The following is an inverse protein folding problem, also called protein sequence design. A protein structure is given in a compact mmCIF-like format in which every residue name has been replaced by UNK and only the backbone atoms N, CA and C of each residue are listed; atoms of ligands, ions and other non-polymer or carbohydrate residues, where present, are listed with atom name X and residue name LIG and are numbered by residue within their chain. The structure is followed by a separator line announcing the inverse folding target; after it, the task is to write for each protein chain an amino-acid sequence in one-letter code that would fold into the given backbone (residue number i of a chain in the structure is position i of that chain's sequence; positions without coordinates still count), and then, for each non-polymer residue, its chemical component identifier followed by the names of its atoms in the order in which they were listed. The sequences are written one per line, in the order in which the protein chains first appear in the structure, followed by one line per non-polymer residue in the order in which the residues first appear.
data_IF_599192953357
#
_entry.id   IF_599192953357
#
_cell.length_a   1.000
_cell.length_b   1.000
_cell.length_c   1.000
_cell.angle_alpha   90.00
_cell.angle_beta   90.00
_cell.angle_gamma   90.00
#
_symmetry.space_group_name_H-M   'P 1'
#
loop_
_entity.id
_entity.type
_entity.pdbx_description
1 polymer ?
#
# COMPACT_ATOMS: atom_id res chain seq x y z
N UNK A 1 45.95 1.08 5.32
CA UNK A 1 45.18 0.36 4.56
C UNK A 1 43.95 -0.26 4.87
N UNK A 2 42.86 0.55 4.38
CA UNK A 2 41.60 0.06 5.17
C UNK A 2 40.75 -0.74 4.34
N UNK A 3 40.46 -1.98 4.75
CA UNK A 3 39.29 -2.55 4.03
C UNK A 3 38.23 -2.39 4.38
N UNK A 4 37.03 -1.53 3.35
CA UNK A 4 36.04 -1.56 3.72
C UNK A 4 34.75 -2.73 3.97
N UNK A 5 34.03 -3.21 4.44
CA UNK A 5 33.27 -4.35 4.59
C UNK A 5 32.19 -3.55 3.73
N UNK A 6 31.71 -4.47 2.90
CA UNK A 6 30.85 -4.08 2.18
C UNK A 6 29.70 -5.08 2.62
N UNK A 7 28.34 -4.24 3.49
CA UNK A 7 27.12 -4.60 3.94
C UNK A 7 25.90 -5.31 2.73
N UNK A 8 25.61 -6.19 1.81
CA UNK A 8 25.09 -6.63 0.99
C UNK A 8 23.30 -6.80 1.59
N UNK A 9 22.59 -5.39 1.29
CA UNK A 9 21.54 -5.17 2.05
C UNK A 9 20.55 -6.60 0.43
N UNK A 10 19.82 -7.15 1.00
CA UNK A 10 19.49 -8.28 -0.20
C UNK A 10 18.52 -7.37 -1.46
N UNK A 11 18.24 -8.02 -2.55
CA UNK A 11 17.63 -7.19 -3.56
C UNK A 11 16.00 -7.08 -3.61
N UNK A 12 15.43 -5.99 -3.40
CA UNK A 12 14.17 -5.91 -4.01
C UNK A 12 14.48 -6.21 -5.46
N UNK A 13 13.85 -6.27 -6.12
CA UNK A 13 13.99 -6.12 -8.07
C UNK A 13 13.43 -5.16 -8.19
N UNK A 14 14.17 -4.25 -8.62
CA UNK A 14 13.64 -2.78 -9.22
C UNK A 14 13.87 -3.24 -11.10
N UNK A 15 12.61 -3.51 -11.54
CA UNK A 15 12.69 -3.03 -12.91
C UNK A 15 13.82 -2.01 -13.40
N UNK A 16 14.55 -2.18 -13.65
CA UNK A 16 15.04 -0.95 -14.84
C UNK A 16 14.44 -0.97 -16.06
N UNK A 17 14.34 0.15 -16.59
CA UNK A 17 13.73 -0.07 -17.96
C UNK A 17 15.11 0.73 -18.08
N UNK A 18 15.83 -0.23 -19.37
CA UNK A 18 17.32 0.29 -19.63
C UNK A 18 16.60 1.57 -21.14
N UNK A 19 17.33 2.02 -20.89
CA UNK A 19 17.59 3.24 -21.73
C UNK A 19 18.60 2.80 -22.57
N UNK A 20 18.10 2.10 -23.97
CA UNK A 20 18.82 2.42 -25.38
C UNK A 20 18.50 3.58 -26.60
N UNK A 21 19.32 4.22 -26.52
CA UNK A 21 19.94 4.49 -27.84
C UNK A 21 18.85 5.47 -28.57
N UNK A 22 19.32 6.58 -28.64
CA UNK A 22 19.81 7.18 -29.98
C UNK A 22 18.98 6.74 -31.70
N UNK A 23 17.64 7.14 -31.65
CA UNK A 23 17.92 7.06 -33.71
C UNK A 23 16.90 8.32 -34.20
N UNK A 24 17.56 9.63 -34.86
CA UNK A 24 17.26 10.77 -35.36
C UNK A 24 16.25 10.34 -36.90
N UNK A 25 15.40 9.97 -36.72
CA UNK A 25 14.23 9.97 -37.64
C UNK A 25 13.40 11.02 -38.04
N UNK A 26 13.42 11.82 -39.11
CA UNK A 26 13.50 13.29 -39.54
C UNK A 26 11.22 12.28 -39.73
N UNK A 27 10.54 12.49 -39.38
CA UNK A 27 9.50 12.39 -39.88
C UNK A 27 8.31 13.81 -39.87
N UNK A 28 8.30 14.16 -41.55
CA UNK A 28 7.43 15.00 -42.02
C UNK A 28 6.33 14.91 -41.50
N UNK A 29 5.50 15.97 -41.21
CA UNK A 29 4.31 15.80 -40.44
C UNK A 29 2.77 15.67 -41.76
N UNK A 30 2.02 14.59 -41.15
CA UNK A 30 0.69 14.82 -41.62
C UNK A 30 -0.07 14.54 -40.63
N UNK A 31 -1.14 15.67 -40.22
CA UNK A 31 -1.68 15.50 -39.39
C UNK A 31 -3.35 15.04 -39.92
N UNK A 32 -3.40 14.27 -39.58
CA UNK A 32 -4.20 13.38 -39.93
C UNK A 32 -4.92 13.43 -37.79
N UNK A 33 -6.52 13.90 -38.00
CA UNK A 33 -6.47 13.79 -36.58
C UNK A 33 -7.44 12.21 -36.61
N UNK A 34 -7.05 11.50 -36.54
CA UNK A 34 -7.94 10.03 -36.07
C UNK A 34 -8.02 9.50 -35.15
N UNK A 35 -8.94 9.97 -34.43
CA UNK A 35 -9.09 9.32 -32.67
C UNK A 35 -8.99 7.81 -33.06
N UNK A 36 -7.77 7.56 -32.57
CA UNK A 36 -7.57 6.28 -31.65
C UNK A 36 -7.69 5.82 -30.62
N UNK A 37 -9.08 5.10 -31.12
CA UNK A 37 -9.99 4.68 -29.70
C UNK A 37 -9.26 3.38 -29.51
N UNK A 38 -8.01 3.12 -28.85
CA UNK A 38 -7.85 1.98 -27.98
C UNK A 38 -9.06 1.11 -27.36
N UNK A 39 -9.45 0.12 -28.36
CA UNK A 39 -10.43 -0.61 -27.58
C UNK A 39 -9.64 -1.49 -27.02
N UNK A 40 -9.49 -1.54 -25.65
CA UNK A 40 -9.19 -2.61 -24.84
C UNK A 40 -9.65 -3.42 -24.76
N UNK A 41 -9.75 -4.74 -25.49
CA UNK A 41 -10.79 -5.77 -25.44
C UNK A 41 -10.30 -6.59 -24.60
N UNK A 42 -11.31 -6.35 -22.97
CA UNK A 42 -11.01 -7.07 -21.65
C UNK A 42 -11.31 -8.45 -21.93
N UNK A 43 -10.89 -9.27 -22.40
CA UNK A 43 -11.34 -10.63 -21.78
C UNK A 43 -12.04 -11.20 -20.86
N UNK A 44 -13.03 -11.07 -20.60
CA UNK A 44 -14.05 -11.27 -19.32
C UNK A 44 -12.80 -12.73 -19.04
N UNK A 45 -11.98 -12.08 -17.85
CA UNK A 45 -11.35 -12.90 -16.87
C UNK A 45 -12.53 -14.12 -16.29
N UNK A 46 -12.52 -15.15 -16.10
CA UNK A 46 -13.56 -16.33 -15.08
C UNK A 46 -13.34 -15.33 -14.00
N UNK A 47 -14.65 -15.18 -13.47
CA UNK A 47 -14.97 -14.63 -12.26
C UNK A 47 -13.56 -15.09 -10.80
N UNK A 48 -12.80 -13.98 -10.30
CA UNK A 48 -12.23 -14.44 -9.35
C UNK A 48 -12.81 -15.45 -8.49
N UNK A 49 -11.77 -16.78 -8.36
CA UNK A 49 -12.40 -17.27 -7.68
C UNK A 49 -12.47 -16.78 -6.03
N UNK A 50 -13.52 -16.73 -5.38
CA UNK A 50 -13.63 -15.97 -4.62
C UNK A 50 -11.71 -16.81 -3.37
N UNK A 51 -11.50 -15.78 -3.34
CA UNK A 51 -10.07 -16.42 -2.32
C UNK A 51 -10.68 -16.68 -1.03
N UNK A 52 -10.55 -18.73 -1.35
CA UNK A 52 -11.09 -18.83 0.07
C UNK A 52 -10.75 -18.10 1.11
N UNK A 53 -11.28 -18.02 1.85
CA UNK A 53 -11.39 -17.44 3.57
C UNK A 53 -10.24 -17.55 4.09
N UNK A 54 -9.75 -18.32 3.77
CA UNK A 54 -8.88 -19.33 4.83
C UNK A 54 -7.90 -18.33 5.02
N UNK A 55 -7.30 -17.34 6.02
CA UNK A 55 -6.21 -16.38 6.62
C UNK A 55 -5.77 -17.50 7.60
N UNK A 56 -6.57 -18.37 7.69
CA UNK A 56 -5.61 -19.19 8.90
C UNK A 56 -4.89 -20.32 7.78
N UNK A 57 -5.32 -20.65 6.66
CA UNK A 57 -3.88 -21.53 5.65
C UNK A 57 -3.39 -20.83 5.54
N UNK A 58 -2.91 -19.32 5.54
CA UNK A 58 -1.63 -18.47 5.15
C UNK A 58 -0.60 -18.16 6.52
N UNK A 59 -1.46 -18.20 7.32
CA UNK A 59 -0.98 -17.46 8.13
C UNK A 59 0.06 -18.83 9.19
N UNK A 60 -0.08 -20.14 8.68
CA UNK A 60 0.67 -21.50 9.06
C UNK A 60 -0.13 -21.91 10.32
N UNK A 61 0.54 -23.03 10.99
CA UNK A 61 0.31 -23.41 12.14
C UNK A 61 0.65 -22.10 13.40
N UNK A 62 0.08 -21.82 13.95
CA UNK A 62 0.28 -20.45 14.78
C UNK A 62 0.55 -21.29 16.26
N UNK A 63 1.83 -21.68 17.06
CA UNK A 63 1.98 -21.96 18.19
C UNK A 63 1.29 -20.46 19.16
N UNK A 64 1.82 -19.31 18.52
CA UNK A 64 0.98 -17.93 19.21
C UNK A 64 0.25 -17.08 17.30
N UNK A 65 -0.71 -16.88 18.95
CA UNK A 65 -1.53 -15.81 17.65
C UNK A 65 -0.90 -14.23 17.26
N UNK A 66 -0.92 -13.57 16.41
CA UNK A 66 -0.45 -12.41 15.95
C UNK A 66 -1.46 -10.89 16.40
N UNK A 67 -0.41 -10.88 17.78
CA UNK A 67 -1.53 -9.53 18.25
C UNK A 67 -1.47 -8.05 17.02
N UNK A 68 -2.59 -7.55 17.24
CA UNK A 68 -2.89 -6.82 16.48
C UNK A 68 -3.19 -5.54 17.57
N UNK A 69 -2.39 -3.75 16.97
CA UNK A 69 -3.35 -2.82 17.66
C UNK A 69 -3.68 -1.89 16.45
N UNK A 70 -5.37 -2.34 16.94
CA UNK A 70 -5.94 -1.10 16.27
C UNK A 70 -6.33 0.69 16.75
N UNK A 71 -5.88 1.35 15.74
CA UNK A 71 -6.02 2.58 15.88
C UNK A 71 -7.75 3.01 17.09
N UNK A 72 -7.45 3.75 18.42
CA UNK A 72 -9.06 3.88 18.72
C UNK A 72 -10.09 5.13 17.55
N UNK A 73 -8.99 5.61 16.93
CA UNK A 73 -9.86 6.88 16.22
C UNK A 73 -10.45 6.31 14.26
N UNK A 74 -9.54 4.66 14.76
CA UNK A 74 -10.13 3.88 13.52
C UNK A 74 -12.14 3.53 13.63
N UNK A 75 -13.00 4.15 12.96
CA UNK A 75 -14.41 4.23 13.56
C UNK A 75 -15.00 2.64 12.59
N UNK A 76 -14.56 1.93 11.47
CA UNK A 76 -14.81 0.70 11.14
C UNK A 76 -14.19 -0.04 11.21
N UNK A 77 -13.52 -0.79 11.86
CA UNK A 77 -12.24 -1.44 11.91
C UNK A 77 -12.77 -2.98 11.24
N UNK A 78 -11.70 -3.48 11.04
CA UNK A 78 -11.48 -4.70 10.19
C UNK A 78 -11.88 -5.73 11.06
N UNK A 79 -12.29 -7.00 10.36
CA UNK A 79 -12.84 -7.95 11.02
C UNK A 79 -11.68 -9.22 10.60
N UNK A 80 -10.77 -9.60 11.69
CA UNK A 80 -9.71 -10.13 11.88
C UNK A 80 -10.38 -11.55 12.34
N UNK A 81 -9.86 -13.13 11.87
CA UNK A 81 -9.84 -14.25 12.06
C UNK A 81 -9.25 -14.44 13.62
N UNK A 82 -10.17 -14.85 14.40
CA UNK A 82 -9.85 -15.06 16.05
C UNK A 82 -9.08 -16.02 16.51
N UNK A 83 -9.31 -16.92 15.25
CA UNK A 83 -8.43 -18.53 15.60
C UNK A 83 -6.62 -18.07 15.89
N UNK A 84 -6.35 -16.89 14.86
CA UNK A 84 -4.86 -16.60 13.97
C UNK A 84 -4.36 -15.65 15.03
N UNK A 85 -5.41 -14.02 14.85
CA UNK A 85 -5.43 -13.33 15.38
C UNK A 85 -5.98 -12.53 16.43
N UNK A 86 -5.62 -12.02 18.02
CA UNK A 86 -5.92 -11.51 18.60
C UNK A 86 -5.70 -9.67 18.40
N UNK A 87 -6.70 -8.99 18.18
CA UNK A 87 -6.94 -7.43 17.67
C UNK A 87 -7.70 -6.78 18.91
N UNK A 88 -6.55 -5.57 19.41
CA UNK A 88 -7.22 -5.07 20.18
C UNK A 88 -7.16 -3.47 20.01
N UNK A 89 -7.99 -2.62 20.65
CA UNK A 89 -8.04 -1.37 20.39
C UNK A 89 -6.85 -0.80 21.63
N UNK A 90 -6.40 -0.06 20.58
CA UNK A 90 -4.87 1.17 21.54
C UNK A 90 -4.49 2.27 20.75
N UNK A 91 -3.60 2.88 21.19
CA UNK A 91 -3.04 4.21 20.47
C UNK A 91 -1.76 3.64 19.74
N UNK A 92 -1.88 3.98 18.15
CA UNK A 92 -1.45 4.30 17.13
C UNK A 92 -1.16 5.02 16.88
N UNK A 93 0.50 5.72 17.09
CA UNK A 93 0.79 7.36 16.37
C UNK A 93 0.60 8.08 15.68
N UNK A 94 0.82 6.96 14.24
CA UNK A 94 0.01 7.68 12.77
C UNK A 94 -0.20 6.18 12.22
N UNK A 95 -1.74 6.25 11.44
CA UNK A 95 -2.19 5.33 10.57
C UNK A 95 -3.25 4.70 11.69
N UNK A 96 -3.81 3.30 11.52
CA UNK A 96 -4.63 2.63 11.78
C UNK A 96 -4.47 1.06 12.26
N UNK A 97 -3.31 0.25 12.31
CA UNK A 97 -3.29 -0.81 12.49
C UNK A 97 -1.72 -1.29 12.69
N UNK A 98 -1.27 -1.48 13.60
CA UNK A 98 0.44 -2.04 14.13
C UNK A 98 0.07 -3.14 14.58
N UNK A 99 1.43 -3.95 14.51
CA UNK A 99 1.37 -4.86 15.48
C UNK A 99 2.03 -4.22 17.13
N UNK A 100 0.94 -5.49 17.74
CA UNK A 100 1.47 -4.94 19.42
C UNK A 100 2.57 -5.07 19.74
N UNK A 101 3.03 -4.02 20.70
CA UNK A 101 4.34 -4.13 21.28
C UNK A 101 5.56 -3.64 20.16
N UNK A 102 5.71 -3.17 18.91
CA UNK A 102 6.62 -2.92 18.32
C UNK A 102 6.46 -1.30 18.62
N UNK A 103 7.87 -1.22 19.27
CA UNK A 103 8.52 0.12 19.35
C UNK A 103 8.77 0.97 18.33
N UNK A 104 9.24 0.80 17.26
CA UNK A 104 9.17 1.12 16.32
C UNK A 104 7.93 2.33 15.60
N UNK A 105 6.47 2.08 16.54
CA UNK A 105 5.30 2.45 16.40
C UNK A 105 4.75 2.54 14.87
N UNK A 106 5.67 1.22 13.89
CA UNK A 106 5.30 1.59 12.28
C UNK A 106 3.81 1.15 12.30
N UNK A 107 3.04 1.07 11.18
CA UNK A 107 1.72 1.00 10.86
C UNK A 107 1.07 1.08 10.01
N UNK A 108 0.02 0.52 9.53
CA UNK A 108 -0.63 0.77 7.80
C UNK A 108 -1.47 1.42 8.18
N UNK A 109 -1.61 1.98 7.54
CA UNK A 109 -3.10 3.02 6.75
C UNK A 109 -4.16 2.27 5.72
N UNK A 110 -5.39 2.05 6.38
CA UNK A 110 -6.48 1.58 5.70
C UNK A 110 -7.43 2.83 5.00
N UNK A 111 -7.59 2.64 3.81
CA UNK A 111 -8.75 3.43 3.40
C UNK A 111 -9.85 2.58 2.31
N UNK A 112 -10.63 3.27 2.50
CA UNK A 112 -11.73 3.04 1.89
C UNK A 112 -11.96 3.98 0.76
N UNK A 113 -13.24 3.02 -0.35
CA UNK A 113 -12.69 4.47 -1.45
C UNK A 113 -13.11 5.77 -1.36
N UNK A 114 -14.12 5.85 -0.61
CA UNK A 114 -15.03 7.15 -0.57
C UNK A 114 -14.13 8.29 0.29
N UNK A 115 -13.01 7.64 1.45
CA UNK A 115 -12.10 8.15 2.05
C UNK A 115 -10.82 8.62 1.03
N UNK A 116 -10.56 7.26 0.70
CA UNK A 116 -9.62 8.01 -0.17
C UNK A 116 -9.55 8.98 -1.32
N UNK A 117 -10.64 8.89 -2.25
CA UNK A 117 -10.75 9.89 -3.07
C UNK A 117 -10.67 11.49 -2.53
N UNK A 118 -11.83 11.24 -1.40
CA UNK A 118 -11.30 12.46 -0.57
C UNK A 118 -10.19 13.33 -0.07
N UNK A 119 -9.19 12.11 0.46
CA UNK A 119 -8.11 12.50 0.34
C UNK A 119 -7.37 12.77 -0.56
N UNK A 120 -7.50 12.30 -1.62
CA UNK A 120 -6.47 12.78 -2.82
C UNK A 120 -7.08 14.13 -3.43
N UNK A 121 -8.23 14.01 -3.88
CA UNK A 121 -9.28 15.32 -4.53
C UNK A 121 -9.28 16.31 -3.71
N UNK A 122 -9.69 16.52 -2.36
CA UNK A 122 -9.92 17.83 -1.43
C UNK A 122 -8.21 18.55 -1.09
N UNK A 123 -8.02 19.60 -1.56
CA UNK A 123 -6.61 20.32 -1.39
C UNK A 123 -6.35 20.14 0.31
N UNK A 124 -7.58 20.49 0.89
CA UNK A 124 -7.46 20.30 2.43
C UNK A 124 -7.13 19.30 2.99
N UNK A 125 -7.50 18.40 2.26
CA UNK A 125 -7.58 16.75 2.81
C UNK A 125 -6.16 16.05 2.43
N UNK A 126 -5.97 16.82 1.29
CA UNK A 126 -4.64 16.35 0.17
C UNK A 126 -3.36 16.71 1.15
N UNK A 127 -3.28 18.47 1.76
CA UNK A 127 -2.31 18.37 2.75
C UNK A 127 -2.46 17.59 3.93
N UNK A 128 -3.30 17.03 4.80
CA UNK A 128 -3.02 16.60 5.55
C UNK A 128 -2.74 14.73 5.56
N UNK A 129 -3.06 14.19 4.57
CA UNK A 129 -2.43 13.48 4.32
C UNK A 129 -1.25 13.51 3.93
N UNK A 130 -0.17 14.78 3.09
CA UNK A 130 0.65 14.67 3.08
C UNK A 130 1.36 14.82 4.40
N UNK A 131 0.79 15.68 5.45
CA UNK A 131 1.57 15.81 6.43
C UNK A 131 1.56 14.70 7.41
N UNK A 132 0.45 13.62 7.12
CA UNK A 132 0.67 12.44 7.84
C UNK A 132 1.44 11.95 7.26
N UNK A 133 1.96 11.45 6.04
CA UNK A 133 2.90 10.49 5.27
C UNK A 133 4.25 10.99 6.01
N UNK A 134 4.55 11.96 5.99
CA UNK A 134 5.98 13.11 6.21
C UNK A 134 6.33 12.70 7.79
N UNK A 135 4.76 12.92 8.61
CA UNK A 135 5.19 12.27 10.07
C UNK A 135 5.73 10.40 9.92
N UNK A 136 4.63 9.59 9.13
CA UNK A 136 5.35 8.65 9.51
C UNK A 136 6.78 8.15 9.18
N UNK A 137 7.39 8.52 7.75
CA UNK A 137 8.75 8.43 7.33
C UNK A 137 9.99 8.98 8.43
N UNK A 138 9.77 10.17 9.28
CA UNK A 138 10.87 10.20 10.23
C UNK A 138 11.04 9.18 10.90
N UNK A 139 10.50 7.48 10.88
CA UNK A 139 10.46 6.79 11.10
C UNK A 139 10.92 5.95 10.68
N UNK A 140 12.05 6.03 9.26
CA UNK A 140 12.55 5.31 8.58
C UNK A 140 12.08 3.72 7.90
N UNK A 141 10.69 3.73 8.11
CA UNK A 141 10.08 2.42 7.70
C UNK A 141 9.21 2.80 6.67
N UNK A 142 8.67 1.58 5.67
CA UNK A 142 8.18 2.12 4.54
C UNK A 142 7.03 2.42 5.10
N UNK A 143 5.95 3.07 4.12
CA UNK A 143 4.75 4.03 4.45
C UNK A 143 3.85 2.92 3.63
N UNK A 144 2.62 2.51 4.33
CA UNK A 144 1.83 1.43 3.71
C UNK A 144 0.51 2.16 3.98
N UNK A 145 -0.01 1.98 2.74
CA UNK A 145 -1.55 2.81 2.56
C UNK A 145 -1.95 1.22 1.67
N UNK A 146 -3.33 0.40 2.47
CA UNK A 146 -4.02 -0.92 2.01
C UNK A 146 -5.77 -0.37 1.99
N UNK A 147 -5.44 -0.12 0.61
CA UNK A 147 -7.09 0.42 -0.16
C UNK A 147 -8.00 -1.38 -0.07
N UNK A 148 -9.09 -1.12 0.82
CA UNK A 148 -10.33 -1.76 0.58
C UNK A 148 -11.13 -2.08 -0.95
N UNK A 149 -10.58 -1.80 -1.82
CA UNK A 149 -11.27 -1.32 -3.30
C UNK A 149 -10.10 -1.96 -4.25
N UNK A 150 -10.45 -2.10 -5.24
CA UNK A 150 -9.40 -2.04 -6.57
C UNK A 150 -9.78 -1.08 -7.28
N UNK A 151 -8.19 -1.29 -8.35
CA UNK A 151 -7.50 0.18 -8.69
C UNK A 151 -8.82 0.33 -10.10
N UNK A 152 -9.68 -0.59 -10.52
CA UNK A 152 -10.49 -0.15 -11.54
C UNK A 152 -11.79 0.56 -10.80
N UNK A 153 -11.97 0.51 -9.43
CA UNK A 153 -12.97 0.82 -9.39
C UNK A 153 -12.82 2.28 -8.94
N UNK A 154 -11.58 2.94 -8.77
CA UNK A 154 -11.52 4.50 -9.21
C UNK A 154 -12.30 4.97 -10.02
N UNK A 155 -12.29 3.99 -11.55
CA UNK A 155 -13.21 4.48 -13.01
C UNK A 155 -14.84 4.89 -12.72
N UNK A 156 -14.97 3.77 -11.82
CA UNK A 156 -16.19 3.69 -11.79
C UNK A 156 -16.71 4.77 -10.65
N UNK A 157 -16.09 5.56 -9.76
CA UNK A 157 -16.63 6.14 -8.36
C UNK A 157 -17.03 7.26 -8.87
N UNK A 158 -18.43 7.75 -8.59
CA UNK A 158 -19.27 8.92 -9.01
C UNK A 158 -18.24 10.27 -8.57
N UNK A 159 -18.04 11.14 -9.20
CA UNK A 159 -17.12 12.13 -9.26
C UNK A 159 -17.96 13.36 -9.31
N UNK A 160 -19.48 13.17 -9.32
CA UNK A 160 -20.54 14.01 -9.23
C UNK A 160 -20.54 14.88 -7.90
N UNK A 161 -20.01 14.05 -7.10
CA UNK A 161 -19.91 14.49 -5.97
C UNK A 161 -18.94 15.68 -5.41
N UNK A 162 -17.83 16.12 -6.50
CA UNK A 162 -17.04 17.19 -6.48
C UNK A 162 -17.22 18.39 -7.05
N UNK A 163 -18.25 19.40 -6.79
CA UNK A 163 -19.10 20.19 -6.92
C UNK A 163 -18.21 21.06 -8.09
N UNK A 164 -17.13 21.11 -8.60
CA UNK A 164 -16.37 21.25 -9.69
C UNK A 164 -16.55 20.70 -11.45
N UNK A 165 -17.21 19.70 -11.16
CA UNK A 165 -17.01 18.87 -12.53
C UNK A 165 -15.91 18.65 -13.32
N UNK A 166 -15.22 18.94 -12.99
CA UNK A 166 -13.20 18.57 -13.13
C UNK A 166 -12.95 17.82 -12.65
N UNK A 167 -13.15 17.00 -11.75
CA UNK A 167 -12.26 15.65 -10.91
C UNK A 167 -13.27 14.97 -12.08
N UNK A 168 -12.27 14.21 -12.19
CA UNK A 168 -12.15 12.47 -12.97
C UNK A 168 -10.91 11.83 -12.49
N UNK A 169 -11.37 10.35 -12.83
CA UNK A 169 -10.44 9.37 -12.41
C UNK A 169 -9.14 9.37 -12.74
N UNK A 170 -8.75 10.17 -13.61
CA UNK A 170 -7.47 10.47 -14.30
C UNK A 170 -6.39 11.22 -13.12
N UNK A 171 -7.53 12.40 -12.37
CA UNK A 171 -6.60 12.84 -11.33
C UNK A 171 -6.25 12.22 -10.21
N UNK A 172 -7.34 11.41 -9.69
CA UNK A 172 -6.92 10.65 -8.66
C UNK A 172 -5.90 9.40 -8.93
N UNK A 173 -5.75 8.67 -9.94
CA UNK A 173 -4.54 7.99 -10.49
C UNK A 173 -3.06 8.70 -10.88
N UNK A 174 -3.08 10.23 -10.91
CA UNK A 174 -1.61 10.88 -10.83
C UNK A 174 -1.75 11.19 -9.54
N UNK A 175 -2.20 11.21 -8.76
CA UNK A 175 -2.14 11.35 -7.08
C UNK A 175 -1.68 9.91 -6.22
N UNK A 176 -2.37 8.61 -6.92
CA UNK A 176 -1.35 7.93 -6.73
C UNK A 176 0.28 7.65 -7.11
N UNK A 177 0.18 7.88 -8.24
CA UNK A 177 1.26 7.76 -8.95
C UNK A 177 2.61 9.45 -7.93
N UNK A 178 1.72 9.76 -7.54
CA UNK A 178 2.62 10.61 -7.01
C UNK A 178 2.88 10.50 -5.63
N UNK A 179 2.00 9.90 -4.92
CA UNK A 179 1.84 9.06 -3.35
C UNK A 179 3.24 8.26 -4.17
N UNK A 180 3.43 7.05 -4.79
CA UNK A 180 4.31 5.98 -5.13
C UNK A 180 6.10 6.66 -5.23
N UNK A 181 5.89 7.23 -6.25
CA UNK A 181 6.93 7.82 -7.09
C UNK A 181 7.83 8.77 -6.04
N UNK A 182 6.64 10.00 -5.46
CA UNK A 182 7.20 11.26 -4.95
C UNK A 182 7.40 11.32 -3.43
N UNK A 183 6.56 10.40 -3.12
CA UNK A 183 6.18 10.21 -1.21
C UNK A 183 6.70 8.90 -0.69
N UNK A 184 7.04 8.39 -1.50
CA UNK A 184 7.67 6.68 -1.06
C UNK A 184 6.73 6.14 -0.89
N UNK A 185 5.23 6.05 -1.02
CA UNK A 185 4.32 5.01 -0.62
C UNK A 185 4.15 4.37 -0.83
N UNK A 186 3.72 3.13 -0.31
CA UNK A 186 3.08 1.45 -1.40
C UNK A 186 1.57 1.83 -0.87
N UNK A 187 1.17 1.33 -2.00
CA UNK A 187 -0.59 1.75 -2.28
C UNK A 187 -0.54 0.29 -2.88
N UNK A 188 -1.22 -0.35 -2.16
CA UNK A 188 -1.83 -1.31 -1.94
C UNK A 188 -3.52 -1.72 -2.07
N UNK A 189 -4.01 -1.92 -3.68
CA UNK A 189 -5.29 -2.60 -3.88
C UNK A 189 -5.49 -3.53 -3.51
N UNK A 190 -6.28 -3.77 -2.50
CA UNK A 190 -6.86 -5.15 -1.86
C UNK A 190 -8.34 -5.66 -2.24
N UNK A 191 -8.67 -5.05 -2.76
CA UNK A 191 -10.04 -5.29 -4.05
C UNK A 191 -11.66 -5.52 -3.09
N UNK A 192 -10.82 -5.58 -1.71
CA UNK A 192 -12.09 -5.67 -0.89
C UNK A 192 -11.96 -5.40 0.85
N UNK A 193 -12.70 -5.44 1.27
CA UNK A 193 -12.62 -5.25 2.88
C UNK A 193 -12.29 -6.43 3.46
N UNK A 194 -12.33 -8.19 2.81
CA UNK A 194 -11.91 -8.76 3.62
C UNK A 194 -10.19 -9.25 2.56
N UNK A 195 -10.20 -8.75 1.46
CA UNK A 195 -8.70 -8.23 1.27
C UNK A 195 -7.77 -7.75 1.66
N UNK A 196 -8.26 -6.63 2.33
CA UNK A 196 -7.52 -5.36 2.94
C UNK A 196 -7.02 -6.12 4.70
N UNK A 197 -8.04 -7.00 4.94
CA UNK A 197 -8.13 -7.63 6.20
C UNK A 197 -6.99 -9.17 6.43
N UNK A 198 -6.78 -9.24 4.96
CA UNK A 198 -6.03 -10.21 5.04
C UNK A 198 -4.39 -9.45 4.43
N UNK A 199 -4.26 -8.81 3.72
CA UNK A 199 -2.93 -7.88 3.23
C UNK A 199 -2.76 -7.29 4.68
N UNK A 200 -3.41 -6.91 5.62
CA UNK A 200 -2.97 -5.94 6.64
C UNK A 200 -2.34 -7.17 7.56
N UNK A 201 -2.95 -8.70 7.97
CA UNK A 201 -2.39 -9.08 8.46
C UNK A 201 -1.35 -9.88 7.86
N UNK A 202 -1.03 -10.08 6.52
CA UNK A 202 0.09 -10.38 6.21
C UNK A 202 1.53 -9.50 6.28
N UNK A 203 1.16 -8.66 6.37
CA UNK A 203 1.96 -7.27 6.50
C UNK A 203 2.62 -7.06 8.03
N UNK A 204 1.78 -7.28 8.72
CA UNK A 204 1.71 -7.24 10.29
C UNK A 204 2.68 -8.82 10.76
N UNK A 205 2.24 -9.50 9.94
CA UNK A 205 3.21 -11.00 10.46
C UNK A 205 4.42 -10.45 9.81
N UNK A 206 4.78 -10.34 8.59
CA UNK A 206 6.35 -10.09 8.08
C UNK A 206 7.01 -9.22 8.58
N UNK A 207 6.31 -7.91 9.36
CA UNK A 207 7.03 -7.19 10.81
C UNK A 207 7.40 -7.61 12.11
N UNK A 208 6.62 -8.99 12.76
CA UNK A 208 7.09 -9.32 13.62
C UNK A 208 8.17 -10.54 13.07
N UNK A 209 8.05 -11.10 12.08
CA UNK A 209 9.27 -12.38 11.57
C UNK A 209 10.73 -11.48 11.40
N UNK A 210 10.35 -10.18 11.18
CA UNK A 210 11.47 -8.92 10.82
C UNK A 210 12.39 -8.20 11.92
N UNK A 211 11.64 -8.01 12.79
CA UNK A 211 11.70 -7.93 14.10
C UNK A 211 12.44 -9.16 15.21
N UNK A 212 11.87 -10.49 15.15
CA UNK A 212 12.78 -11.73 15.67
C UNK A 212 13.63 -11.73 14.72
N UNK A 213 13.92 -11.53 13.62
CA UNK A 213 14.90 -11.94 12.83
C UNK A 213 16.39 -10.63 13.28
N UNK A 214 15.86 -8.98 13.45
CA UNK A 214 16.78 -8.46 14.20
C UNK A 214 16.98 -8.60 15.26
N UNK A 215 16.61 -9.18 16.01
CA UNK A 215 17.39 -9.24 17.72
C UNK A 215 18.03 -10.76 17.60
N UNK A 216 17.52 -11.58 16.53
CA UNK A 216 18.02 -12.68 16.96
C UNK A 216 19.85 -12.63 16.28
N UNK A 217 20.21 -11.54 15.30
CA UNK A 217 21.50 -11.16 14.61
C UNK A 217 22.14 -10.07 15.93
N UNK A 218 21.62 -9.52 16.99
CA UNK A 218 22.28 -8.51 17.81
C UNK A 218 22.57 -9.66 19.26
N UNK A 219 21.90 -10.73 19.20
CA UNK A 219 22.35 -11.55 20.42
C UNK A 219 23.64 -12.29 19.75
N UNK A 220 23.63 -13.00 19.12
CA UNK A 220 24.79 -13.55 17.98
C UNK A 220 26.01 -12.67 17.92
N UNK A 221 26.18 -11.69 17.68
CA UNK A 221 26.89 -10.52 17.29
C UNK A 221 27.91 -10.01 18.40
N UNK A 222 27.33 -10.16 19.71
CA UNK A 222 28.19 -10.29 20.94
C UNK A 222 28.54 -11.13 21.57
N UNK A 223 28.95 -12.42 20.93
CA UNK A 223 29.88 -13.09 21.66
C UNK A 223 31.18 -13.53 21.02
#
# INVERSE_FOLDING_TARGET
MEVADKVVVGAVAVVRVAESASLTAKAHAHRQRGNVRMKFQYKERDKPRRPDTGAGKVLGKVDEKLCITIDTREQTPLVFDSDYISANRGTVPVFDYALSNDESGWAVERKSLADFIQSVVLSKSWKRELTKIAKAQERLLPVVYVCEFGFDDIQSYDYALFHSGRVQSQFVYRRVAEMIYIHNVHVVFAGSREGASYVIALLLKRRKEAIKCANAYQINGKA
#
